data_IF_101346363259
#
_entry.id   IF_101346363259
#
_cell.length_a   1.000
_cell.length_b   1.000
_cell.length_c   1.000
_cell.angle_alpha   90.00
_cell.angle_beta   90.00
_cell.angle_gamma   90.00
#
_symmetry.space_group_name_H-M   'P 1'
#
loop_
_entity.id
_entity.type
_entity.pdbx_description
1 polymer ?
#
# COMPACT_ATOMS: atom_id res chain seq x y z
N UNK A 1 54.88 64.53 -27.74
CA UNK A 1 54.37 63.96 -29.11
C UNK A 1 53.49 63.01 -28.29
N UNK A 2 52.50 63.30 -28.67
CA UNK A 2 51.50 62.78 -29.72
C UNK A 2 50.62 61.35 -29.53
N UNK A 3 49.15 60.99 -28.97
CA UNK A 3 48.18 60.32 -29.33
C UNK A 3 48.66 59.21 -29.10
N UNK A 4 47.63 57.98 -28.44
CA UNK A 4 46.42 57.55 -28.78
C UNK A 4 45.75 56.96 -27.51
N UNK A 5 43.89 57.18 -27.57
CA UNK A 5 43.11 56.65 -26.87
C UNK A 5 42.47 55.59 -28.14
N UNK A 6 41.47 54.75 -27.91
CA UNK A 6 40.97 55.02 -26.38
C UNK A 6 40.73 53.13 -26.44
N UNK A 7 39.87 53.04 -25.28
CA UNK A 7 38.53 51.75 -25.19
C UNK A 7 39.17 50.22 -24.74
N UNK A 8 38.64 49.58 -23.55
CA UNK A 8 37.62 48.38 -23.68
C UNK A 8 37.22 48.15 -21.95
N UNK A 9 36.06 48.77 -22.18
CA UNK A 9 35.05 47.75 -20.67
C UNK A 9 35.36 46.22 -20.74
N UNK A 10 35.23 45.62 -20.10
CA UNK A 10 34.47 44.58 -19.18
C UNK A 10 34.42 44.06 -17.70
N UNK A 11 33.60 44.52 -17.19
CA UNK A 11 32.63 43.86 -16.42
C UNK A 11 33.77 41.83 -16.54
N UNK A 12 33.80 42.13 -14.97
CA UNK A 12 33.64 40.84 -14.62
C UNK A 12 32.39 40.30 -14.14
N UNK A 13 31.64 40.41 -14.93
CA UNK A 13 30.00 39.56 -14.77
C UNK A 13 30.48 38.24 -13.67
N UNK A 14 29.92 37.76 -12.44
CA UNK A 14 29.41 36.87 -11.84
C UNK A 14 29.60 35.57 -13.05
N UNK A 15 30.29 34.52 -11.97
CA UNK A 15 30.30 33.21 -12.33
C UNK A 15 29.65 32.37 -11.11
N UNK A 16 27.84 33.05 -11.49
CA UNK A 16 27.46 31.94 -10.57
C UNK A 16 27.32 30.86 -11.37
N UNK A 17 28.47 29.79 -11.56
CA UNK A 17 27.82 28.46 -11.70
C UNK A 17 26.79 28.01 -11.87
N UNK A 18 25.73 28.15 -12.59
CA UNK A 18 24.31 27.64 -13.01
C UNK A 18 24.32 26.11 -12.23
N UNK A 19 23.50 25.75 -10.97
CA UNK A 19 22.97 24.99 -10.68
C UNK A 19 22.49 24.48 -11.54
N UNK A 20 23.12 23.00 -12.49
CA UNK A 20 22.55 22.42 -13.40
C UNK A 20 21.46 21.86 -13.15
N UNK A 21 19.88 22.32 -13.78
CA UNK A 21 18.54 21.37 -13.81
C UNK A 21 18.85 20.31 -13.84
N UNK A 22 18.58 19.46 -13.08
CA UNK A 22 18.36 17.89 -12.27
C UNK A 22 17.09 18.27 -12.47
N UNK A 23 16.57 17.38 -13.55
CA UNK A 23 15.13 16.78 -13.71
C UNK A 23 14.51 16.45 -12.84
N UNK A 24 14.01 17.47 -11.65
CA UNK A 24 12.94 16.69 -10.36
C UNK A 24 12.10 16.53 -11.12
N UNK A 25 11.72 15.33 -11.88
CA UNK A 25 10.21 15.15 -12.24
C UNK A 25 9.92 13.67 -11.57
N UNK A 26 10.86 13.66 -10.47
CA UNK A 26 10.74 12.59 -9.48
C UNK A 26 9.66 12.81 -8.63
N UNK A 27 9.00 13.59 -8.17
CA UNK A 27 8.09 13.84 -6.79
C UNK A 27 6.48 13.61 -7.31
N UNK A 28 5.85 12.36 -6.90
CA UNK A 28 4.61 12.05 -7.06
C UNK A 28 4.44 11.21 -8.42
N UNK A 29 5.81 10.45 -9.25
CA UNK A 29 5.22 9.82 -10.07
C UNK A 29 5.51 8.04 -9.42
N UNK A 30 5.31 7.23 -10.35
CA UNK A 30 5.50 5.63 -10.33
C UNK A 30 6.70 5.39 -11.39
N UNK A 31 7.56 5.39 -10.19
CA UNK A 31 8.90 4.89 -11.12
C UNK A 31 8.76 3.99 -12.34
N UNK A 32 9.87 4.05 -13.35
CA UNK A 32 9.69 3.54 -14.74
C UNK A 32 9.55 1.93 -14.73
N UNK A 33 10.33 1.35 -13.11
CA UNK A 33 10.37 0.08 -13.12
C UNK A 33 9.07 -0.56 -12.68
N UNK A 34 8.22 0.12 -11.71
CA UNK A 34 6.83 0.18 -11.59
C UNK A 34 5.96 -0.06 -12.52
N UNK A 35 5.94 1.27 -13.13
CA UNK A 35 5.01 1.33 -14.28
C UNK A 35 5.44 0.07 -15.52
N UNK A 36 6.69 -0.42 -15.62
CA UNK A 36 7.00 -1.50 -16.41
C UNK A 36 6.19 -2.71 -15.60
N UNK A 37 6.64 -2.94 -14.26
CA UNK A 37 5.51 -4.40 -13.66
C UNK A 37 4.26 -3.96 -13.71
N UNK A 38 3.82 -2.93 -13.49
CA UNK A 38 2.45 -2.65 -13.86
C UNK A 38 1.68 -2.95 -14.72
N UNK A 39 2.20 -2.65 -15.81
CA UNK A 39 1.90 -2.73 -17.40
C UNK A 39 2.00 -4.30 -18.09
N UNK A 40 2.97 -4.70 -17.27
CA UNK A 40 3.32 -6.07 -17.97
C UNK A 40 1.83 -6.97 -17.08
N UNK A 41 1.60 -6.79 -16.18
CA UNK A 41 1.01 -7.32 -15.19
C UNK A 41 -0.42 -6.60 -15.48
N UNK A 42 -0.94 -5.75 -15.54
CA UNK A 42 -2.30 -5.33 -15.51
C UNK A 42 -2.83 -4.73 -16.87
N UNK A 43 -3.47 -4.73 -17.77
CA UNK A 43 -4.01 -4.21 -18.81
C UNK A 43 -5.39 -3.64 -18.65
N UNK A 44 -4.89 -1.63 -18.31
CA UNK A 44 -6.73 -1.06 -18.24
C UNK A 44 -7.84 -1.25 -19.34
N UNK A 45 -8.44 -2.60 -18.89
CA UNK A 45 -9.86 -2.57 -19.56
C UNK A 45 -10.35 -1.10 -20.12
N UNK A 46 -11.28 -0.76 -21.04
CA UNK A 46 -12.26 0.25 -21.16
C UNK A 46 -13.32 0.72 -20.03
N UNK A 47 -13.91 -0.17 -19.18
CA UNK A 47 -14.18 -0.26 -17.94
C UNK A 47 -13.32 0.07 -17.14
N UNK A 48 -13.10 1.51 -16.33
CA UNK A 48 -12.59 1.70 -15.44
C UNK A 48 -11.97 0.75 -13.53
N UNK A 49 -12.25 -0.53 -14.06
CA UNK A 49 -11.88 -1.39 -13.40
C UNK A 49 -10.64 -2.16 -14.01
N UNK A 50 -9.42 -2.06 -13.12
CA UNK A 50 -8.21 -2.68 -13.56
C UNK A 50 -8.21 -4.64 -13.45
N UNK A 51 -8.98 -5.31 -14.32
CA UNK A 51 -9.15 -6.51 -13.96
C UNK A 51 -8.01 -6.99 -14.22
N UNK A 52 -7.44 -7.92 -12.74
CA UNK A 52 -6.70 -8.57 -13.48
C UNK A 52 -6.65 -9.89 -14.76
N UNK A 53 -5.75 -9.53 -15.77
CA UNK A 53 -6.18 -10.45 -16.92
C UNK A 53 -4.78 -11.97 -16.58
N UNK A 54 -4.22 -11.77 -15.91
CA UNK A 54 -3.19 -12.84 -15.70
C UNK A 54 -3.80 -14.39 -15.69
N UNK A 55 -3.34 -15.64 -15.64
CA UNK A 55 -3.35 -16.69 -15.16
C UNK A 55 -2.52 -17.34 -13.65
N UNK A 56 -3.05 -17.31 -12.90
CA UNK A 56 -2.30 -18.37 -11.91
C UNK A 56 -1.09 -18.75 -12.03
N UNK A 57 -0.85 -19.57 -13.12
CA UNK A 57 0.98 -19.43 -13.14
C UNK A 57 1.66 -17.61 -13.72
N UNK A 58 1.23 -17.61 -14.59
CA UNK A 58 1.66 -15.79 -15.17
C UNK A 58 1.70 -15.06 -13.41
N UNK A 59 1.18 -15.05 -12.68
CA UNK A 59 1.22 -13.96 -11.32
C UNK A 59 2.33 -14.98 -10.46
N UNK A 60 2.50 -16.67 -10.40
CA UNK A 60 3.11 -16.98 -9.14
C UNK A 60 4.82 -16.98 -10.67
N UNK A 61 5.11 -17.09 -11.84
CA UNK A 61 6.04 -16.40 -12.37
C UNK A 61 6.44 -15.40 -12.20
N UNK A 62 5.81 -14.35 -12.18
CA UNK A 62 6.10 -12.86 -12.32
C UNK A 62 7.97 -12.58 -11.58
N UNK A 63 8.10 -11.69 -12.37
CA UNK A 63 9.43 -10.99 -11.39
C UNK A 63 9.04 -10.25 -10.46
N UNK A 64 8.04 -9.57 -10.77
CA UNK A 64 7.88 -8.49 -9.86
C UNK A 64 7.15 -8.94 -8.42
N UNK A 65 7.14 -8.43 -7.23
CA UNK A 65 6.30 -8.83 -6.11
C UNK A 65 4.53 -8.39 -6.44
N UNK A 66 4.08 -9.33 -6.22
CA UNK A 66 2.72 -8.62 -6.39
C UNK A 66 1.55 -9.49 -5.40
N UNK A 67 0.73 -8.59 -5.31
CA UNK A 67 -0.49 -8.45 -4.36
C UNK A 67 -1.63 -8.34 -4.94
N UNK A 68 -3.00 -9.79 -4.50
CA UNK A 68 -4.17 -8.91 -5.61
C UNK A 68 -5.02 -8.41 -4.20
N UNK A 69 -5.82 -7.73 -4.69
CA UNK A 69 -7.26 -6.95 -3.75
C UNK A 69 -7.93 -7.07 -4.02
N UNK A 70 -8.92 -7.51 -3.40
CA UNK A 70 -10.70 -7.05 -4.25
C UNK A 70 -11.48 -5.96 -2.39
N UNK A 71 -12.16 -5.43 -3.05
CA UNK A 71 -12.87 -4.42 -1.90
C UNK A 71 -14.40 -4.60 -2.83
N UNK A 72 -14.88 -5.53 -2.11
CA UNK A 72 -16.40 -6.02 -2.09
C UNK A 72 -17.42 -4.80 -2.20
N UNK A 73 -17.34 -4.20 -1.61
CA UNK A 73 -17.94 -2.89 -1.12
C UNK A 73 -18.66 -1.48 -2.39
N UNK A 74 -17.14 -2.02 -3.25
CA UNK A 74 -17.10 -0.85 -4.76
C UNK A 74 -16.80 -2.15 -5.80
N UNK A 75 -17.36 -3.44 -5.44
CA UNK A 75 -16.98 -4.33 -6.56
C UNK A 75 -16.10 -4.65 -7.52
N UNK A 76 -15.00 -4.11 -6.86
CA UNK A 76 -13.94 -4.08 -7.59
C UNK A 76 -12.67 -4.91 -7.13
N UNK A 77 -12.03 -5.13 -8.04
CA UNK A 77 -10.36 -5.83 -7.88
C UNK A 77 -9.14 -5.84 -8.74
N UNK A 78 -7.99 -5.63 -7.96
CA UNK A 78 -7.07 -5.10 -8.79
C UNK A 78 -5.98 -5.95 -8.43
N UNK A 79 -4.82 -5.92 -8.93
CA UNK A 79 -3.53 -6.66 -8.77
C UNK A 79 -2.68 -4.78 -8.07
N UNK A 80 -1.66 -4.98 -7.01
CA UNK A 80 -1.06 -4.26 -6.63
C UNK A 80 0.95 -4.75 -6.62
N UNK A 81 1.28 -3.74 -7.08
CA UNK A 81 3.24 -3.92 -6.97
C UNK A 81 3.53 -3.12 -5.50
N UNK A 82 4.66 -3.19 -5.48
CA UNK A 82 5.70 -2.42 -4.52
C UNK A 82 5.89 -1.13 -5.18
N UNK A 83 5.48 -0.13 -4.44
CA UNK A 83 5.90 0.86 -4.57
C UNK A 83 6.76 1.83 -4.06
N UNK A 84 7.00 1.70 -2.66
CA UNK A 84 7.20 2.64 -1.53
C UNK A 84 7.92 0.73 -0.36
N UNK A 85 8.95 1.17 0.32
CA UNK A 85 9.44 0.65 1.66
C UNK A 85 9.52 1.65 2.60
N UNK A 86 9.48 1.85 3.88
CA UNK A 86 9.48 2.66 4.59
C UNK A 86 9.99 2.01 5.99
N UNK A 87 10.68 1.28 6.25
CA UNK A 87 10.74 0.75 7.69
C UNK A 87 10.03 -0.62 7.14
N UNK A 88 9.49 -0.84 8.65
CA UNK A 88 8.19 -2.34 8.47
C UNK A 88 7.65 -1.83 7.57
N UNK A 89 6.88 -0.66 7.00
CA UNK A 89 5.65 -0.51 6.35
C UNK A 89 6.28 -0.84 4.79
N UNK A 90 5.22 -1.27 3.54
CA UNK A 90 5.30 -1.61 2.51
C UNK A 90 4.10 -1.18 2.09
N UNK A 91 4.14 0.14 0.90
CA UNK A 91 3.25 0.64 0.21
C UNK A 91 3.31 -0.11 -1.35
N UNK A 92 1.98 -0.25 -0.85
CA UNK A 92 1.11 -1.76 -2.71
C UNK A 92 0.30 -0.17 -3.55
N UNK A 93 0.68 -0.42 -4.99
CA UNK A 93 -0.39 0.44 -5.22
C UNK A 93 -0.64 0.25 -7.03
N UNK A 94 -2.17 0.65 -7.11
CA UNK A 94 -2.60 0.01 -8.50
C UNK A 94 -1.85 0.35 -9.50
N UNK A 95 -2.30 0.61 -10.67
CA UNK A 95 -2.35 1.35 -11.99
C UNK A 95 -2.87 2.52 -12.13
N UNK A 96 -4.10 2.69 -11.05
CA UNK A 96 -4.57 3.56 -11.53
C UNK A 96 -4.42 4.87 -10.12
N UNK A 97 -2.99 4.42 -8.91
CA UNK A 97 -2.98 5.03 -8.56
C UNK A 97 -3.27 4.83 -6.80
N UNK A 98 -4.33 4.03 -6.99
CA UNK A 98 -5.17 3.57 -5.51
C UNK A 98 -3.91 3.25 -4.60
N UNK A 99 -3.79 3.23 -3.34
CA UNK A 99 -2.44 2.56 -2.62
C UNK A 99 -3.31 1.95 -1.05
N UNK A 100 -2.17 0.88 -1.08
CA UNK A 100 -2.85 0.07 0.71
C UNK A 100 -1.12 0.54 1.02
N UNK A 101 -0.63 0.65 2.46
CA UNK A 101 0.31 0.59 3.13
C UNK A 101 0.22 -0.33 3.82
N UNK A 102 0.84 -1.62 4.42
CA UNK A 102 0.92 -2.68 4.77
C UNK A 102 2.11 -2.67 5.94
N UNK A 103 2.23 -2.87 7.48
CA UNK A 103 2.66 -3.46 8.23
C UNK A 103 2.54 -4.62 8.51
N UNK A 104 3.75 -5.87 8.41
CA UNK A 104 3.26 -7.21 8.65
C UNK A 104 1.96 -7.94 7.67
N UNK A 105 1.52 -7.12 7.16
CA UNK A 105 0.14 -7.49 6.11
C UNK A 105 -1.19 -6.86 7.13
N UNK A 106 -0.49 -6.13 7.75
CA UNK A 106 -2.07 -5.40 8.50
C UNK A 106 -2.26 -4.06 7.89
N UNK A 107 -3.31 -3.20 7.38
CA UNK A 107 -3.17 -2.05 6.74
C UNK A 107 -3.03 -0.98 7.77
N UNK A 108 -2.43 -0.16 7.60
CA UNK A 108 -1.71 1.09 8.11
C UNK A 108 -2.31 2.46 7.40
N UNK A 109 -2.40 2.20 6.22
CA UNK A 109 -3.02 3.78 5.70
C UNK A 109 -3.47 3.01 4.21
N UNK A 110 -4.45 3.92 3.70
CA UNK A 110 -5.12 3.58 2.50
C UNK A 110 -5.23 5.09 2.04
N UNK A 111 -5.00 5.22 0.37
CA UNK A 111 -5.32 6.32 -0.50
C UNK A 111 -5.71 6.19 -1.85
N UNK A 112 -6.49 7.04 -1.71
CA UNK A 112 -7.07 6.69 -3.06
C UNK A 112 -8.76 6.11 -3.22
N UNK A 113 -9.27 6.02 -2.38
CA UNK A 113 -10.55 5.15 -1.74
C UNK A 113 -11.70 6.01 -1.44
N UNK A 114 -11.04 7.69 -1.10
CA UNK A 114 -12.19 8.47 -0.96
C UNK A 114 -12.87 8.40 1.06
N UNK A 115 -12.87 6.91 1.09
CA UNK A 115 -12.86 7.14 2.57
C UNK A 115 -11.91 6.32 3.47
N UNK A 116 -10.85 6.73 3.40
CA UNK A 116 -9.27 6.47 3.77
C UNK A 116 -9.37 6.42 4.97
N UNK A 117 -7.99 5.73 5.46
CA UNK A 117 -7.63 5.96 6.96
C UNK A 117 -6.39 6.27 6.73
N UNK A 118 -5.66 7.36 7.45
CA UNK A 118 -4.54 8.38 7.27
C UNK A 118 -3.52 7.68 7.96
N UNK A 119 -3.48 7.10 8.72
CA UNK A 119 -3.06 6.34 9.68
C UNK A 119 -3.59 5.00 10.19
N UNK A 120 -2.57 4.21 11.09
CA UNK A 120 -3.00 3.06 11.76
C UNK A 120 -1.83 2.69 13.08
N UNK A 121 -2.44 2.37 14.17
CA UNK A 121 -1.43 1.48 15.05
C UNK A 121 -2.00 0.42 15.54
N UNK A 122 -1.31 -0.54 14.88
CA UNK A 122 -1.47 -1.79 14.58
C UNK A 122 -0.85 -3.04 15.80
N UNK A 123 -1.74 -3.81 16.00
CA UNK A 123 -1.08 -4.46 17.15
C UNK A 123 0.21 -5.94 16.63
N UNK A 124 1.11 -6.65 17.13
CA UNK A 124 1.26 -7.82 17.06
C UNK A 124 0.28 -8.98 17.32
N UNK A 125 0.02 -9.31 15.80
CA UNK A 125 -0.50 -10.53 15.49
C UNK A 125 -0.13 -11.72 15.85
N UNK A 126 1.29 -11.83 15.69
CA UNK A 126 2.73 -13.09 16.00
C UNK A 126 2.80 -13.54 16.98
N UNK A 127 2.35 -12.31 17.88
CA UNK A 127 2.80 -12.43 19.48
C UNK A 127 1.54 -13.69 19.83
N UNK A 128 1.16 -13.96 21.34
CA UNK A 128 0.62 -14.90 21.82
C UNK A 128 -0.86 -14.21 22.85
N UNK A 129 -0.94 -13.05 22.43
CA UNK A 129 -1.98 -12.16 22.96
C UNK A 129 -3.59 -12.43 22.54
N UNK A 130 -4.52 -12.33 23.64
CA UNK A 130 -5.57 -12.63 22.70
C UNK A 130 -6.73 -11.59 23.26
N UNK A 131 -5.82 -10.18 23.34
CA UNK A 131 -6.68 -9.01 23.43
C UNK A 131 -5.75 -7.99 23.15
N UNK A 132 -5.93 -7.24 22.43
CA UNK A 132 -5.11 -6.22 21.73
C UNK A 132 -5.82 -4.88 21.41
N UNK A 133 -5.22 -3.62 21.11
CA UNK A 133 -5.72 -2.37 20.60
C UNK A 133 -5.50 -2.25 19.20
N UNK A 134 -6.32 -1.53 18.98
CA UNK A 134 -6.43 -0.68 17.15
C UNK A 134 -6.70 0.32 17.40
N UNK A 135 -5.88 1.57 16.50
CA UNK A 135 -6.31 2.89 16.32
C UNK A 135 -5.85 3.63 15.08
N UNK A 136 -7.23 3.66 14.61
CA UNK A 136 -7.60 4.08 13.27
C UNK A 136 -7.20 5.33 13.48
N UNK A 137 -6.38 6.55 12.52
CA UNK A 137 -6.54 7.77 12.67
C UNK A 137 -7.19 8.28 11.27
N UNK A 138 -8.22 9.01 10.77
CA UNK A 138 -8.93 9.31 10.05
C UNK A 138 -9.35 10.96 9.73
N UNK A 139 -9.22 11.20 8.48
CA UNK A 139 -9.42 12.29 7.99
C UNK A 139 -10.76 12.53 7.98
N UNK A 140 -11.47 13.49 8.19
CA UNK A 140 -13.04 13.58 8.40
C UNK A 140 -13.12 14.83 7.82
N UNK A 141 -14.61 14.87 7.33
CA UNK A 141 -15.13 16.35 6.45
C UNK A 141 -14.66 17.51 6.98
N UNK A 142 -14.26 17.83 8.44
CA UNK A 142 -14.12 18.36 9.20
C UNK A 142 -12.52 19.01 9.18
N UNK A 143 -11.65 18.06 8.17
CA UNK A 143 -10.18 18.48 8.29
C UNK A 143 -9.88 18.11 9.43
N UNK A 144 -10.09 17.28 10.93
CA UNK A 144 -9.57 17.18 11.50
C UNK A 144 -9.05 15.61 11.57
N UNK A 145 -8.37 14.97 12.33
CA UNK A 145 -7.88 13.52 12.41
C UNK A 145 -8.23 13.38 13.86
N UNK A 146 -9.69 12.41 13.61
CA UNK A 146 -10.22 11.32 14.40
C UNK A 146 -9.62 10.46 14.81
N UNK A 147 -9.45 9.92 16.06
CA UNK A 147 -9.06 8.73 16.60
C UNK A 147 -9.89 7.67 17.04
N UNK A 148 -10.02 6.66 16.31
CA UNK A 148 -10.99 5.76 16.58
C UNK A 148 -10.39 4.34 16.98
N UNK A 149 -10.74 4.31 18.56
CA UNK A 149 -9.79 3.08 19.45
C UNK A 149 -10.78 1.79 19.49
N UNK A 150 -10.23 0.50 18.51
CA UNK A 150 -10.98 -0.71 19.00
C UNK A 150 -10.33 -1.59 20.22
N UNK A 151 -11.16 -2.23 20.63
CA UNK A 151 -10.51 -3.31 21.39
C UNK A 151 -10.98 -4.90 20.92
N UNK A 152 -9.96 -5.37 20.56
CA UNK A 152 -10.35 -6.33 20.05
C UNK A 152 -9.84 -7.87 20.76
N UNK A 153 -10.81 -8.66 20.51
CA UNK A 153 -10.35 -10.27 20.74
C UNK A 153 -9.63 -10.82 19.61
N UNK A 154 -8.24 -11.56 19.69
CA UNK A 154 -7.74 -12.53 18.84
C UNK A 154 -8.40 -13.86 19.16
N UNK A 155 -8.89 -14.77 18.05
CA UNK A 155 -8.94 -15.94 18.27
C UNK A 155 -8.15 -16.95 17.42
N UNK A 156 -7.43 -18.03 17.43
CA UNK A 156 -6.42 -18.89 16.65
C UNK A 156 -6.51 -20.09 16.22
N UNK A 157 -6.68 -20.38 14.85
CA UNK A 157 -7.09 -21.66 14.20
C UNK A 157 -6.29 -22.06 13.58
N UNK A 158 -5.96 -23.25 13.54
CA UNK A 158 -4.92 -23.74 11.66
C UNK A 158 -6.25 -24.16 10.54
N UNK A 159 -5.89 -23.51 9.65
CA UNK A 159 -6.47 -23.24 8.66
C UNK A 159 -5.31 -23.64 6.98
N UNK A 160 -6.38 -23.75 5.83
CA UNK A 160 -5.20 -24.05 4.79
C UNK A 160 -5.75 -22.62 3.72
N UNK A 161 -5.00 -21.79 3.15
CA UNK A 161 -5.47 -20.99 2.48
C UNK A 161 -5.06 -21.39 0.49
N UNK A 162 -5.55 -21.10 -0.33
CA UNK A 162 -5.12 -21.55 -1.47
C UNK A 162 -5.04 -20.06 -2.29
N UNK A 163 -3.39 -19.44 -2.73
CA UNK A 163 -3.65 -18.45 -3.19
C UNK A 163 -2.96 -18.50 -4.97
N UNK A 164 -3.41 -18.19 -5.60
CA UNK A 164 -2.95 -18.47 -7.08
C UNK A 164 -2.61 -19.92 -7.44
N UNK A 165 -3.70 -20.64 -7.28
CA UNK A 165 -3.65 -22.11 -7.30
C UNK A 165 -2.69 -22.84 -6.40
N UNK A 166 -1.84 -22.19 -5.65
CA UNK A 166 -0.91 -22.95 -4.42
C UNK A 166 -1.63 -23.02 -3.05
N UNK A 167 -1.76 -23.74 -2.19
CA UNK A 167 -1.80 -24.11 -1.02
C UNK A 167 -0.96 -23.92 -0.09
N UNK A 168 -1.14 -22.93 1.12
CA UNK A 168 -0.30 -22.55 1.66
C UNK A 168 -1.30 -23.33 3.60
N UNK A 169 -0.40 -23.71 3.86
CA UNK A 169 -0.65 -24.25 5.53
C UNK A 169 -0.65 -23.26 6.58
N UNK A 170 -1.46 -22.25 7.40
CA UNK A 170 -1.99 -21.36 8.05
C UNK A 170 -2.73 -21.41 9.35
N UNK A 171 -1.57 -20.67 10.01
CA UNK A 171 -2.48 -19.88 11.57
C UNK A 171 -3.27 -18.96 10.91
N UNK A 172 -4.73 -18.99 11.37
CA UNK A 172 -5.64 -18.10 11.06
C UNK A 172 -6.18 -17.55 12.32
N UNK A 173 -6.16 -15.73 11.94
CA UNK A 173 -6.45 -15.24 13.34
C UNK A 173 -7.69 -14.71 12.73
N UNK A 174 -9.04 -14.96 13.58
CA UNK A 174 -10.12 -13.89 13.67
C UNK A 174 -9.82 -12.78 14.52
N UNK A 175 -10.16 -12.12 14.29
CA UNK A 175 -9.94 -10.59 15.17
C UNK A 175 -11.61 -10.01 14.95
N UNK A 176 -12.02 -9.93 16.06
CA UNK A 176 -13.46 -9.55 16.49
C UNK A 176 -12.89 -8.09 17.45
N UNK A 177 -13.27 -6.74 16.87
CA UNK A 177 -13.07 -5.22 17.11
C UNK A 177 -14.00 -4.61 17.68
N UNK A 178 -14.70 -4.10 18.52
CA UNK A 178 -15.48 -3.03 18.97
C UNK A 178 -14.80 -1.92 19.72
N UNK A 179 -15.38 -0.98 19.68
CA UNK A 179 -15.41 0.77 19.71
C UNK A 179 -16.14 0.80 21.22
N UNK A 180 -15.58 2.00 21.60
CA UNK A 180 -16.70 2.56 23.05
C UNK A 180 -18.44 2.71 22.65
N UNK A 181 -18.07 3.24 21.51
CA UNK A 181 -19.63 4.20 21.02
C UNK A 181 -20.52 2.37 20.32
N UNK A 182 -20.12 1.32 20.20
CA UNK A 182 -20.63 -0.10 19.84
C UNK A 182 -20.43 -0.15 17.94
N UNK A 183 -19.64 0.60 17.43
CA UNK A 183 -18.91 0.39 16.39
C UNK A 183 -18.27 -1.17 16.01
N UNK A 184 -18.59 -2.26 15.37
CA UNK A 184 -17.35 -3.36 15.35
C UNK A 184 -16.85 -3.47 14.13
N UNK A 185 -15.80 -3.72 14.48
CA UNK A 185 -14.84 -4.42 12.66
C UNK A 185 -14.80 -6.34 12.73
N UNK A 186 -14.17 -7.03 11.72
CA UNK A 186 -14.05 -8.14 12.08
C UNK A 186 -13.03 -8.61 10.92
N UNK A 187 -11.79 -8.55 11.63
CA UNK A 187 -10.53 -9.26 10.39
C UNK A 187 -10.26 -9.81 10.68
N UNK A 188 -9.66 -10.63 9.41
CA UNK A 188 -9.44 -12.17 9.50
C UNK A 188 -8.34 -12.07 8.84
N UNK A 189 -6.69 -12.98 9.05
CA UNK A 189 -5.45 -13.15 8.84
C UNK A 189 -5.35 -14.66 8.48
N UNK A 190 -4.80 -14.91 7.63
CA UNK A 190 -4.03 -16.06 7.21
C UNK A 190 -2.30 -16.46 7.05
N UNK A 191 -1.70 -16.36 8.56
CA UNK A 191 -0.46 -16.63 8.16
C UNK A 191 0.25 -17.71 8.38
N UNK A 192 1.61 -17.71 6.94
CA UNK A 192 2.29 -18.95 7.11
C UNK A 192 3.18 -19.04 7.95
N UNK A 193 3.36 -20.50 7.80
CA UNK A 193 4.69 -20.46 8.95
C UNK A 193 5.90 -20.14 8.82
N UNK A 194 6.18 -18.60 7.73
CA UNK A 194 7.20 -17.84 7.59
C UNK A 194 6.53 -16.57 8.10
N UNK A 195 5.40 -16.62 8.10
CA UNK A 195 5.26 -15.20 8.93
C UNK A 195 4.55 -14.56 8.28
N UNK A 196 4.32 -14.75 6.93
CA UNK A 196 3.55 -14.20 5.80
C UNK A 196 2.14 -14.17 6.20
N UNK A 197 1.40 -13.33 5.92
CA UNK A 197 0.14 -13.16 5.52
C UNK A 197 -0.53 -13.29 4.31
N UNK A 198 -0.84 -14.84 3.99
CA UNK A 198 -1.21 -15.06 2.78
C UNK A 198 -2.53 -14.39 1.79
N UNK A 199 -3.17 -14.21 3.14
CA UNK A 199 -4.61 -13.70 2.88
C UNK A 199 -5.01 -13.24 4.51
N UNK A 200 -5.73 -11.91 4.08
CA UNK A 200 -6.52 -10.80 4.85
C UNK A 200 -7.42 -10.62 4.53
N UNK A 201 -8.84 -10.35 5.43
CA UNK A 201 -9.82 -9.34 5.20
C UNK A 201 -9.75 -8.45 6.01
N UNK A 202 -9.86 -6.88 5.84
CA UNK A 202 -9.26 -5.62 6.76
C UNK A 202 -10.62 -5.25 6.62
N UNK A 203 -10.86 -4.33 8.04
CA UNK A 203 -11.74 -3.29 7.93
C UNK A 203 -11.20 -1.85 7.84
N UNK A 204 -11.39 -0.96 6.67
CA UNK A 204 -10.74 0.46 6.88
C UNK A 204 -11.79 1.18 7.37
N UNK A 205 -12.74 1.20 6.98
CA UNK A 205 -13.59 2.31 7.37
C UNK A 205 -15.46 2.15 7.59
N UNK A 206 -16.22 2.53 7.97
CA UNK A 206 -17.35 2.19 7.11
C UNK A 206 -18.09 2.49 6.17
N UNK A 207 -17.59 3.62 5.28
CA UNK A 207 -18.38 4.53 4.14
C UNK A 207 -17.28 3.20 3.21
N UNK A 208 -16.42 2.84 3.87
CA UNK A 208 -15.09 2.05 2.30
C UNK A 208 -15.25 0.18 2.46
N UNK A 209 -15.78 0.00 3.95
CA UNK A 209 -16.14 -1.30 3.78
C UNK A 209 -14.47 -2.14 4.54
N UNK A 210 -14.56 -3.46 3.81
CA UNK A 210 -13.49 -4.42 4.15
C UNK A 210 -12.70 -4.02 2.49
N UNK A 211 -11.40 -4.34 3.16
CA UNK A 211 -10.13 -4.39 1.81
C UNK A 211 -9.75 -5.98 2.33
N UNK A 212 -9.63 -6.86 0.88
CA UNK A 212 -9.44 -8.67 1.11
C UNK A 212 -8.03 -8.07 -0.05
N UNK A 213 -6.74 -9.25 1.01
CA UNK A 213 -5.82 -8.59 0.16
C UNK A 213 -5.28 -10.27 0.22
N UNK A 214 -4.66 -10.66 -0.67
CA UNK A 214 -4.00 -11.96 -0.95
C UNK A 214 -2.10 -11.64 -1.62
N UNK A 215 -1.37 -12.54 -0.46
CA UNK A 215 0.10 -12.26 -1.56
C UNK A 215 0.58 -13.31 -2.11
N UNK A 216 0.78 -12.86 -2.74
CA UNK A 216 1.39 -13.92 -4.44
C UNK A 216 2.99 -14.63 -4.01
N UNK A 217 3.49 -13.48 -3.34
CA UNK A 217 4.47 -13.37 -3.22
C UNK A 217 4.69 -13.25 -1.82
N UNK A 218 6.04 -13.41 -1.73
CA UNK A 218 7.15 -12.87 0.14
C UNK A 218 6.67 -11.35 1.00
N UNK A 219 6.73 -10.63 -0.23
CA UNK A 219 7.32 -8.97 0.36
C UNK A 219 9.03 -8.93 0.32
N UNK A 220 9.26 -9.83 0.18
CA UNK A 220 10.97 -9.79 0.73
C UNK A 220 12.09 -10.21 -0.35
N UNK A 221 12.28 -9.67 -1.16
CA UNK A 221 13.67 -10.24 -1.97
C UNK A 221 14.75 -9.58 -1.70
#
# INVERSE_FOLDING_TARGET
MTARLPILALIALTAIAGCSNRDSSDERGLTREVVGALSSVFRRGDDASTRITLTDAQLNASPADLMLMKVPELGSEAGLVTHAQNRDVTTWITPDGTAVSLKDGQVVSTAGFGSDIASAQVPDLRGGAERVVRDHYRLLGDEDIHLIRYFCALRRSGDTVSVTGRSFATTRIDEECRTEDGQTAQNVYWIDGRGVVRQSRQFVSPQLGYIELQAVHTGLR
#
